data_IF_265978275765
#
_entry.id   IF_265978275765
#
_cell.length_a   1.000
_cell.length_b   1.000
_cell.length_c   1.000
_cell.angle_alpha   90.00
_cell.angle_beta   90.00
_cell.angle_gamma   90.00
#
_symmetry.space_group_name_H-M   'P 1'
#
loop_
_entity.id
_entity.type
_entity.pdbx_description
1 polymer ?
#
# COMPACT_ATOMS: atom_id res chain seq x y z
N UNK A 1 2.95 2.70 -20.68
CA UNK A 1 3.44 2.51 -19.59
C UNK A 1 2.94 1.46 -19.00
N UNK A 2 3.87 0.63 -18.58
CA UNK A 2 3.64 -1.06 -18.27
C UNK A 2 3.87 -0.96 -16.68
N UNK A 3 2.59 -1.31 -15.71
CA UNK A 3 3.16 -1.37 -14.26
C UNK A 3 2.66 -2.42 -13.94
N UNK A 4 4.04 -3.32 -13.40
CA UNK A 4 3.73 -4.67 -12.30
C UNK A 4 3.63 -3.99 -11.12
N UNK A 5 2.52 -5.14 -10.45
CA UNK A 5 1.66 -4.62 -8.89
C UNK A 5 1.85 -5.67 -7.83
N UNK A 6 2.23 -5.62 -6.35
CA UNK A 6 2.54 -6.36 -5.71
C UNK A 6 2.90 -5.37 -4.25
N UNK A 7 1.80 -6.37 -3.21
CA UNK A 7 1.77 -6.39 -1.89
C UNK A 7 1.69 -7.20 -0.98
N UNK A 8 1.84 -7.06 0.17
CA UNK A 8 1.26 -8.46 0.96
C UNK A 8 2.30 -9.37 0.69
N UNK A 9 3.25 -9.19 0.46
CA UNK A 9 4.51 -10.25 0.51
C UNK A 9 5.17 -10.91 1.52
N UNK A 10 4.70 -10.27 2.74
CA UNK A 10 5.41 -10.57 3.89
C UNK A 10 6.57 -11.52 3.98
N UNK A 11 7.55 -10.39 3.21
CA UNK A 11 8.85 -11.39 3.58
C UNK A 11 9.48 -12.06 4.73
N UNK A 12 9.13 -11.32 5.94
CA UNK A 12 9.37 -11.44 6.87
C UNK A 12 9.41 -12.78 7.91
N UNK A 13 8.25 -13.60 7.09
CA UNK A 13 7.88 -14.94 7.55
C UNK A 13 8.60 -15.81 6.69
N UNK A 14 10.15 -15.93 5.83
CA UNK A 14 10.82 -16.37 5.49
C UNK A 14 9.86 -17.05 3.93
N UNK A 15 9.36 -16.25 3.77
CA UNK A 15 8.47 -17.26 2.60
C UNK A 15 9.26 -17.43 1.38
N UNK A 16 10.54 -17.09 1.14
CA UNK A 16 11.45 -17.77 0.12
C UNK A 16 11.00 -17.32 -1.15
N UNK A 17 10.13 -16.08 -1.27
CA UNK A 17 9.38 -15.59 -2.17
C UNK A 17 10.76 -14.44 -3.25
N UNK A 18 10.39 -15.11 -4.21
CA UNK A 18 11.66 -14.64 -5.11
C UNK A 18 10.93 -13.28 -7.00
N UNK A 19 11.17 -12.36 -7.16
CA UNK A 19 10.93 -12.02 -8.18
C UNK A 19 11.07 -13.02 -9.40
N UNK A 20 9.95 -13.29 -9.98
CA UNK A 20 10.09 -13.72 -11.48
C UNK A 20 10.72 -13.40 -12.32
N UNK A 21 11.50 -14.36 -13.36
CA UNK A 21 12.17 -13.54 -14.40
C UNK A 21 11.11 -13.54 -15.87
N UNK A 22 9.96 -13.35 -15.59
CA UNK A 22 9.14 -13.06 -16.69
C UNK A 22 8.51 -11.72 -15.83
N UNK A 23 8.83 -11.15 -14.92
CA UNK A 23 8.31 -9.67 -14.78
C UNK A 23 8.85 -8.55 -15.62
N UNK A 24 8.08 -8.27 -16.44
CA UNK A 24 8.14 -7.24 -17.58
C UNK A 24 7.48 -5.96 -17.38
N UNK A 25 7.39 -5.18 -16.55
CA UNK A 25 7.27 -3.60 -16.01
C UNK A 25 8.40 -2.54 -16.69
N UNK A 26 7.82 -1.58 -16.56
CA UNK A 26 8.58 -0.46 -16.92
C UNK A 26 8.97 0.18 -15.54
N UNK A 27 7.71 0.08 -14.46
CA UNK A 27 7.92 0.60 -13.07
C UNK A 27 7.07 -0.71 -12.06
N UNK A 28 8.00 -0.84 -10.88
CA UNK A 28 7.01 -1.53 -10.19
C UNK A 28 6.51 -0.75 -8.99
N UNK A 29 5.31 -1.37 -8.22
CA UNK A 29 4.69 -0.69 -7.75
C UNK A 29 4.69 -1.62 -6.17
N UNK A 30 4.97 -1.64 -5.00
CA UNK A 30 5.05 -2.28 -4.11
C UNK A 30 4.64 -1.83 -3.16
N UNK A 31 3.12 -2.40 -2.77
CA UNK A 31 1.92 -1.46 -1.91
C UNK A 31 1.88 -1.77 -0.80
N UNK A 32 2.99 -1.85 0.23
CA UNK A 32 2.48 -2.06 1.47
C UNK A 32 3.03 -3.23 1.96
N UNK A 33 3.07 -3.74 3.18
CA UNK A 33 3.57 -5.33 3.67
C UNK A 33 4.49 -6.20 3.01
N UNK A 34 5.18 -5.53 2.59
CA UNK A 34 6.40 -6.23 1.43
C UNK A 34 7.42 -6.88 2.58
N UNK A 35 7.57 -6.23 3.88
CA UNK A 35 8.72 -6.63 5.10
C UNK A 35 8.61 -5.83 5.83
N UNK A 36 8.75 -6.38 7.21
CA UNK A 36 9.40 -5.45 8.14
C UNK A 36 10.61 -4.81 8.03
N UNK A 37 10.52 -3.60 8.60
CA UNK A 37 11.68 -2.70 9.03
C UNK A 37 12.67 -3.25 9.66
N UNK A 38 12.63 -3.84 10.65
CA UNK A 38 13.29 -4.95 11.38
C UNK A 38 14.71 -5.29 10.56
N UNK A 39 14.47 -5.82 9.19
CA UNK A 39 15.48 -6.57 8.33
C UNK A 39 15.28 -6.23 6.91
N UNK A 40 15.93 -5.70 5.99
CA UNK A 40 15.95 -5.28 4.61
C UNK A 40 16.39 -6.54 4.11
N UNK A 41 17.15 -7.45 4.85
CA UNK A 41 17.76 -8.45 3.48
C UNK A 41 16.47 -8.84 2.61
N UNK A 42 15.64 -9.48 2.96
CA UNK A 42 14.38 -10.19 2.24
C UNK A 42 14.32 -9.13 0.84
N UNK A 43 13.58 -7.94 1.52
CA UNK A 43 13.28 -6.46 0.45
C UNK A 43 14.73 -6.35 -0.41
N UNK A 44 16.49 -6.63 -0.32
CA UNK A 44 17.36 -6.43 -0.58
C UNK A 44 17.68 -7.18 -1.99
N UNK A 45 17.63 -8.43 -1.87
CA UNK A 45 17.66 -9.12 -2.21
C UNK A 45 16.33 -9.48 -4.07
N UNK A 46 15.11 -8.84 -3.53
CA UNK A 46 14.22 -8.57 -4.88
C UNK A 46 14.93 -7.13 -5.54
N UNK A 47 14.98 -6.13 -5.09
CA UNK A 47 15.25 -5.03 -5.33
C UNK A 47 16.69 -5.26 -5.98
N UNK A 48 17.73 -5.81 -5.67
CA UNK A 48 18.92 -6.25 -6.38
C UNK A 48 18.59 -6.78 -8.10
N UNK A 49 17.44 -7.33 -8.00
CA UNK A 49 17.42 -8.04 -9.42
C UNK A 49 16.40 -7.04 -9.77
N UNK A 50 15.35 -6.20 -9.42
CA UNK A 50 14.81 -5.06 -11.13
C UNK A 50 15.46 -3.96 -10.80
N UNK A 51 15.93 -3.26 -12.23
CA UNK A 51 16.85 -2.45 -12.21
C UNK A 51 15.87 -0.89 -12.21
N UNK A 52 14.70 -1.20 -12.75
CA UNK A 52 13.97 -0.29 -13.31
C UNK A 52 13.44 0.77 -12.11
N UNK A 53 12.12 1.71 -12.22
CA UNK A 53 11.74 2.63 -11.16
C UNK A 53 11.50 1.36 -10.53
N UNK A 54 10.85 1.89 -8.99
CA UNK A 54 10.23 0.93 -8.10
C UNK A 54 9.32 2.09 -7.33
N UNK A 55 8.38 2.31 -7.23
CA UNK A 55 7.52 3.20 -6.13
C UNK A 55 7.13 2.29 -5.10
N UNK A 56 7.13 2.59 -3.96
CA UNK A 56 6.97 1.68 -2.55
C UNK A 56 6.10 2.79 -1.76
N UNK A 57 5.40 2.21 -1.09
CA UNK A 57 4.26 2.75 0.15
C UNK A 57 4.83 2.12 1.11
N UNK A 58 4.17 1.90 2.15
CA UNK A 58 4.43 1.45 3.58
C UNK A 58 3.09 0.90 3.76
N UNK A 59 2.96 -0.34 4.25
CA UNK A 59 2.00 -0.54 5.17
C UNK A 59 1.98 -0.63 6.10
N UNK A 60 0.86 -1.75 6.95
CA UNK A 60 1.47 -1.31 8.58
C UNK A 60 2.67 -2.20 9.19
N UNK A 61 2.62 -3.37 8.17
CA UNK A 61 3.95 -4.71 8.89
C UNK A 61 5.42 -3.51 8.60
N UNK A 62 5.62 -2.58 8.08
CA UNK A 62 6.49 -2.13 7.77
C UNK A 62 7.07 -1.85 9.26
N UNK A 63 6.02 -1.50 9.80
CA UNK A 63 6.47 -0.58 11.39
C UNK A 63 5.94 -1.33 12.62
N UNK A 64 5.87 -3.21 12.36
CA UNK A 64 6.03 -3.31 13.78
C UNK A 64 7.06 -3.69 13.88
N UNK A 65 8.17 -2.91 14.72
CA UNK A 65 9.75 -2.85 14.86
C UNK A 65 9.47 -2.30 16.48
N UNK A 66 8.30 -1.96 16.80
CA UNK A 66 8.38 -0.93 18.46
C UNK A 66 9.18 0.14 18.28
N UNK A 67 9.32 0.91 17.43
CA UNK A 67 10.41 1.91 16.93
C UNK A 67 9.02 2.95 16.38
N UNK A 68 9.16 4.28 16.44
CA UNK A 68 8.55 4.89 16.22
C UNK A 68 8.43 5.14 14.57
N UNK A 69 7.35 5.15 14.07
CA UNK A 69 7.42 5.29 12.47
C UNK A 69 8.32 6.28 11.93
N UNK A 70 7.97 7.22 12.33
CA UNK A 70 8.88 8.68 11.77
C UNK A 70 10.39 8.35 11.67
N UNK A 71 10.98 7.52 12.94
CA UNK A 71 12.04 6.80 12.78
C UNK A 71 12.75 6.18 11.70
N UNK A 72 11.70 4.79 11.77
CA UNK A 72 11.77 3.73 10.43
C UNK A 72 11.75 4.39 9.07
N UNK A 73 10.51 5.63 8.64
CA UNK A 73 10.79 6.25 7.70
C UNK A 73 11.94 6.86 7.64
N UNK A 74 12.86 7.63 8.10
CA UNK A 74 13.84 7.99 8.58
C UNK A 74 15.01 6.88 7.85
N UNK A 75 15.18 5.81 8.41
CA UNK A 75 16.13 4.95 8.32
C UNK A 75 16.04 3.66 6.85
N UNK A 76 14.65 4.07 6.38
CA UNK A 76 14.71 3.41 5.34
C UNK A 76 14.51 4.24 4.16
N UNK A 77 14.32 5.41 4.18
CA UNK A 77 14.76 6.39 3.15
C UNK A 77 16.34 6.05 3.36
N UNK A 78 17.10 6.53 4.07
CA UNK A 78 18.38 6.45 4.32
C UNK A 78 19.04 5.19 3.26
N UNK A 79 18.62 3.85 3.74
CA UNK A 79 18.96 2.78 3.08
C UNK A 79 19.00 2.38 1.72
N UNK A 80 17.20 2.82 1.14
CA UNK A 80 17.42 3.08 0.22
C UNK A 80 17.92 4.27 -1.08
N UNK A 81 18.40 5.13 -0.12
CA UNK A 81 19.34 6.31 -0.71
C UNK A 81 20.38 5.47 -1.28
N UNK A 82 20.93 5.18 -0.35
CA UNK A 82 22.51 4.45 -0.38
C UNK A 82 22.52 3.23 -1.50
N UNK A 83 20.98 2.13 -1.09
CA UNK A 83 21.73 0.38 -1.82
C UNK A 83 20.71 0.60 -2.99
N UNK A 84 19.35 1.26 -3.33
CA UNK A 84 18.51 1.00 -3.88
C UNK A 84 18.14 2.72 -4.56
N UNK A 85 18.92 3.15 -4.90
CA UNK A 85 18.60 4.89 -6.04
C UNK A 85 17.45 5.02 -6.80
N UNK A 86 16.97 3.69 -7.51
CA UNK A 86 16.33 3.44 -8.17
C UNK A 86 14.36 3.47 -7.61
N UNK A 87 14.52 3.14 -5.94
CA UNK A 87 13.47 3.20 -5.35
C UNK A 87 12.88 4.56 -5.15
N UNK A 88 11.57 4.61 -4.99
CA UNK A 88 11.20 6.32 -4.50
C UNK A 88 9.69 5.68 -3.56
N UNK A 89 10.37 5.87 -2.08
CA UNK A 89 9.51 5.59 -1.06
C UNK A 89 8.65 7.15 -1.03
N UNK A 90 7.53 6.66 -1.52
CA UNK A 90 6.36 8.05 -0.97
C UNK A 90 5.20 7.91 0.29
N UNK A 91 5.36 8.69 1.16
CA UNK A 91 4.96 8.75 2.51
C UNK A 91 4.24 10.41 1.94
N UNK A 92 2.62 9.55 1.65
CA UNK A 92 1.74 11.02 1.00
C UNK A 92 2.58 11.96 0.01
N UNK A 93 3.28 11.36 -0.73
CA UNK A 93 3.90 11.89 -2.26
C UNK A 93 3.92 11.97 -3.06
N UNK A 94 4.08 12.70 -3.93
CA UNK A 94 3.69 12.63 -5.50
C UNK A 94 5.36 12.28 -6.04
N UNK A 95 4.78 11.42 -7.81
CA UNK A 95 6.56 11.50 -8.18
C UNK A 95 5.46 11.46 -9.93
N UNK A 96 5.65 12.13 -10.86
CA UNK A 96 6.48 12.11 -12.45
C UNK A 96 7.15 11.02 -12.69
N UNK A 97 6.69 9.86 -13.58
CA UNK A 97 7.76 8.93 -14.43
C UNK A 97 7.03 8.80 -15.44
N UNK A 98 8.34 9.17 -16.74
CA UNK A 98 7.60 8.42 -17.97
C UNK A 98 6.61 9.38 -18.61
N UNK A 99 5.56 10.53 -18.14
CA UNK A 99 4.70 10.99 -18.63
C UNK A 99 3.42 10.50 -17.62
N UNK A 100 3.91 9.74 -16.60
CA UNK A 100 2.96 9.11 -15.39
C UNK A 100 2.93 9.99 -13.99
N UNK A 101 1.18 10.50 -13.65
CA UNK A 101 1.88 11.19 -12.45
C UNK A 101 1.73 10.16 -11.27
N UNK A 102 1.89 10.07 -10.24
CA UNK A 102 1.85 8.93 -9.12
C UNK A 102 1.96 9.99 -7.94
N UNK A 103 1.12 9.39 -6.98
CA UNK A 103 0.72 9.44 -5.66
C UNK A 103 0.55 8.97 -4.95
N UNK A 104 0.99 8.41 -3.84
CA UNK A 104 1.17 7.52 -2.89
C UNK A 104 1.57 7.65 -1.50
N UNK A 105 1.27 6.40 -0.69
CA UNK A 105 1.06 6.62 1.18
C UNK A 105 0.06 5.32 1.78
N UNK A 106 0.48 5.23 2.82
CA UNK A 106 0.00 3.91 3.43
C UNK A 106 -1.51 4.29 3.66
N UNK A 107 -2.08 5.63 3.51
CA UNK A 107 -3.14 5.81 3.81
C UNK A 107 -4.21 5.67 4.73
N UNK A 108 -3.87 4.43 5.52
CA UNK A 108 -4.68 4.52 6.61
C UNK A 108 -6.06 4.26 6.22
N UNK A 109 -6.80 4.87 7.63
CA UNK A 109 -8.84 4.02 7.70
C UNK A 109 -9.16 5.40 8.56
N UNK A 110 -9.88 5.61 7.99
CA UNK A 110 -11.06 6.66 8.83
C UNK A 110 -12.37 5.74 9.81
N UNK A 111 -11.96 4.90 9.97
CA UNK A 111 -12.90 3.56 10.91
C UNK A 111 -14.57 4.42 10.31
N UNK A 112 -14.78 4.22 9.08
CA UNK A 112 -15.64 4.12 8.49
C UNK A 112 -16.58 5.86 9.26
N UNK A 113 -16.23 6.68 9.32
CA UNK A 113 -16.04 8.00 10.15
C UNK A 113 -15.97 7.92 11.54
N UNK A 114 -15.15 7.50 12.10
CA UNK A 114 -15.11 6.86 13.65
C UNK A 114 -15.91 6.24 14.44
N UNK A 115 -15.99 5.05 13.47
CA UNK A 115 -17.21 3.96 14.51
C UNK A 115 -16.65 3.75 15.55
N UNK A 116 -16.77 3.82 16.87
CA UNK A 116 -16.66 3.57 18.32
C UNK A 116 -16.60 1.93 17.87
N UNK A 117 -16.83 1.16 17.66
CA UNK A 117 -16.99 -0.35 17.85
C UNK A 117 -16.04 -1.05 17.06
N UNK A 118 -16.11 0.01 15.63
CA UNK A 118 -14.67 -0.53 14.86
C UNK A 118 -13.77 -0.31 15.68
N UNK A 119 -12.83 0.37 15.99
CA UNK A 119 -11.95 1.31 16.54
C UNK A 119 -11.72 0.27 18.04
N UNK A 120 -12.85 -0.27 18.66
CA UNK A 120 -12.36 -0.29 20.18
C UNK A 120 -12.05 -2.02 19.47
N UNK A 121 -12.75 -2.50 18.75
CA UNK A 121 -12.24 -3.83 17.74
C UNK A 121 -11.19 -4.08 17.57
N UNK A 122 -10.48 -2.97 16.52
CA UNK A 122 -9.30 -3.46 16.17
C UNK A 122 -8.62 -2.63 17.05
N UNK A 123 -9.05 -1.65 18.01
CA UNK A 123 -7.42 -1.50 18.98
C UNK A 123 -7.29 -2.75 19.82
N UNK A 124 -8.68 -3.18 19.86
CA UNK A 124 -7.87 -5.10 20.97
C UNK A 124 -7.33 -6.23 20.25
N UNK A 125 -8.02 -6.51 18.80
CA UNK A 125 -7.81 -7.28 17.98
C UNK A 125 -6.13 -7.14 17.22
N UNK A 126 -5.79 -5.98 16.28
CA UNK A 126 -4.68 -5.42 15.55
C UNK A 126 -3.80 -5.69 16.34
N UNK A 127 -2.17 -6.14 15.63
CA UNK A 127 -1.21 -6.09 15.84
C UNK A 127 -0.71 -4.29 15.99
N UNK A 128 -1.27 -3.80 15.05
CA UNK A 128 -0.80 -2.14 14.43
C UNK A 128 -0.70 -1.20 16.15
N UNK A 129 -1.62 -1.89 17.03
CA UNK A 129 -1.77 -1.00 18.00
C UNK A 129 -1.06 -1.32 19.32
N UNK A 130 -0.53 -2.47 19.12
CA UNK A 130 0.54 -3.29 19.86
C UNK A 130 1.77 -2.92 19.37
N UNK A 131 2.22 -2.73 18.36
CA UNK A 131 3.66 -3.38 17.51
C UNK A 131 4.23 -1.62 16.73
N UNK A 132 3.08 -0.84 16.50
CA UNK A 132 3.43 0.44 15.74
C UNK A 132 3.56 1.44 17.29
N UNK A 133 4.31 2.40 16.76
CA UNK A 133 4.61 3.86 17.84
C UNK A 133 4.59 4.95 17.35
N UNK A 134 4.35 5.50 18.23
CA UNK A 134 4.35 7.32 17.37
C UNK A 134 5.52 7.96 17.42
N UNK A 135 6.14 9.29 17.38
CA UNK A 135 7.41 9.93 17.42
C UNK A 135 7.32 9.74 19.15
N UNK A 136 6.64 10.11 19.89
CA UNK A 136 6.76 10.11 20.97
C UNK A 136 6.77 9.19 22.01
N UNK A 137 7.09 8.10 21.65
CA UNK A 137 7.07 6.39 21.75
C UNK A 137 5.76 5.95 22.86
N UNK A 138 4.61 6.69 22.32
CA UNK A 138 3.53 5.97 22.67
C UNK A 138 2.76 5.14 21.72
N UNK A 139 2.19 3.96 21.92
CA UNK A 139 1.40 3.11 21.08
C UNK A 139 0.72 4.09 19.90
N UNK A 140 0.42 3.33 18.84
CA UNK A 140 -0.37 4.00 17.73
C UNK A 140 -1.79 3.36 18.10
N UNK A 141 -2.87 4.46 17.75
CA UNK A 141 -4.13 4.56 18.17
C UNK A 141 -4.95 3.96 16.75
N UNK A 142 -6.43 3.95 16.96
CA UNK A 142 -7.27 3.89 16.16
C UNK A 142 -7.60 5.54 15.81
N UNK A 143 -7.46 6.70 16.64
CA UNK A 143 -7.69 8.17 16.63
C UNK A 143 -6.10 8.98 16.13
N UNK A 144 -5.10 8.25 15.84
CA UNK A 144 -3.97 7.98 15.05
C UNK A 144 -3.87 7.74 13.61
N UNK A 145 -4.40 6.76 13.01
CA UNK A 145 -4.67 5.83 12.24
C UNK A 145 -5.97 7.63 11.02
N UNK A 146 -6.66 7.66 11.68
CA UNK A 146 -7.90 8.81 11.40
C UNK A 146 -7.02 10.00 11.35
N UNK A 147 -6.06 10.31 12.41
CA UNK A 147 -5.28 11.38 12.00
C UNK A 147 -4.84 11.48 10.60
N UNK A 148 -3.77 10.39 10.46
CA UNK A 148 -3.12 9.78 9.25
C UNK A 148 -4.33 10.09 8.13
N UNK A 149 -4.85 9.23 7.85
CA UNK A 149 -5.68 9.02 7.02
C UNK A 149 -6.47 10.21 6.33
N UNK A 150 -6.43 11.26 7.16
CA UNK A 150 -7.07 12.47 7.18
C UNK A 150 -5.97 13.38 6.80
N UNK A 151 -4.85 13.42 7.05
CA UNK A 151 -3.52 13.91 6.19
C UNK A 151 -3.39 13.25 4.93
N UNK A 152 -3.46 11.93 4.41
CA UNK A 152 -2.99 11.69 3.29
C UNK A 152 -4.38 12.00 2.36
N UNK A 153 -5.48 12.16 2.57
CA UNK A 153 -6.95 12.98 2.20
C UNK A 153 -6.65 14.04 1.53
N UNK A 154 -6.36 14.76 2.54
CA UNK A 154 -5.98 16.51 2.18
C UNK A 154 -5.39 16.57 1.14
N UNK A 155 -3.76 15.81 1.06
CA UNK A 155 -2.74 15.85 0.16
C UNK A 155 -3.05 14.97 -1.14
N UNK A 156 -3.58 14.46 -0.96
CA UNK A 156 -4.67 13.40 -2.42
C UNK A 156 -5.47 14.71 -2.95
N UNK A 157 -6.24 15.33 -2.65
CA UNK A 157 -7.10 16.02 -3.13
C UNK A 157 -6.50 17.38 -3.47
N UNK A 158 -4.67 17.89 -2.93
CA UNK A 158 -4.54 19.00 -3.31
C UNK A 158 -3.59 19.00 -4.90
N UNK A 159 -3.21 17.42 -4.43
CA UNK A 159 -2.44 16.35 -5.72
C UNK A 159 -3.55 16.67 -7.18
N UNK A 160 -4.68 16.28 -6.85
CA UNK A 160 -5.92 16.11 -7.67
C UNK A 160 -6.00 17.47 -8.46
N UNK A 161 -5.70 18.49 -7.68
CA UNK A 161 -6.52 19.92 -7.63
C UNK A 161 -4.96 21.06 -8.94
N UNK A 162 -3.75 20.24 -8.52
CA UNK A 162 -2.94 20.21 -9.63
C UNK A 162 -3.13 20.40 -10.97
N UNK A 163 -2.38 21.32 -12.19
CA UNK A 163 -2.97 21.61 -13.38
C UNK A 163 -1.87 20.28 -13.85
N UNK A 164 -1.68 18.96 -13.66
CA UNK A 164 -0.94 17.93 -14.38
C UNK A 164 -1.20 17.79 -15.84
N UNK A 165 0.03 17.35 -16.61
CA UNK A 165 -0.48 16.82 -17.80
C UNK A 165 -0.28 15.12 -17.73
N UNK A 166 -0.77 14.01 -18.43
CA UNK A 166 -0.57 13.00 -18.66
C UNK A 166 -1.82 12.21 -17.39
N UNK A 167 -1.98 11.00 -17.28
CA UNK A 167 -2.57 10.23 -16.83
C UNK A 167 -1.90 10.11 -15.14
N UNK A 168 -3.33 9.97 -14.24
CA UNK A 168 -2.85 9.58 -12.75
C UNK A 168 -3.18 8.51 -12.17
N UNK A 169 -2.33 8.41 -11.56
CA UNK A 169 -2.37 6.86 -10.72
C UNK A 169 -2.09 7.26 -8.88
N UNK A 170 -2.86 6.34 -7.84
CA UNK A 170 -2.96 6.45 -6.94
C UNK A 170 -2.55 4.93 -6.19
N UNK A 171 -1.84 5.50 -4.87
CA UNK A 171 -1.49 3.89 -4.34
C UNK A 171 -1.23 4.11 -3.47
N UNK A 172 -2.18 3.16 -2.42
CA UNK A 172 -2.08 2.95 -1.26
C UNK A 172 -1.42 1.81 -0.68
N UNK A 173 -1.39 1.33 0.62
CA UNK A 173 -1.77 0.08 1.33
C UNK A 173 -3.11 0.10 1.70
N UNK A 174 -4.05 0.83 2.43
CA UNK A 174 -4.84 0.47 2.70
C UNK A 174 -6.66 0.95 1.33
N UNK A 175 -7.45 -0.62 1.73
CA UNK A 175 -8.00 -0.75 0.53
C UNK A 175 -8.93 0.73 0.61
N UNK A 176 -9.29 1.61 -0.37
CA UNK A 176 -9.98 2.89 -1.11
C UNK A 176 -11.59 2.07 -1.50
N UNK A 177 -11.85 1.12 -1.27
CA UNK A 177 -13.20 0.60 -1.47
C UNK A 177 -13.42 -0.92 -0.84
N UNK A 178 -14.47 -1.38 -0.85
CA UNK A 178 -14.85 -2.73 -0.26
C UNK A 178 -14.78 -3.50 -1.26
N UNK A 179 -14.03 -4.77 -1.64
CA UNK A 179 -14.03 -5.88 -3.02
C UNK A 179 -15.14 -6.20 -2.96
N UNK A 180 -16.21 -6.19 -3.96
CA UNK A 180 -17.03 -6.98 -4.13
C UNK A 180 -17.66 -8.64 -3.14
N UNK A 181 -16.21 -9.15 -4.03
CA UNK A 181 -16.24 -10.60 -3.90
C UNK A 181 -15.50 -10.78 -1.94
N UNK A 182 -15.58 -9.78 -1.35
CA UNK A 182 -14.73 -10.25 -0.43
C UNK A 182 -15.27 -10.70 0.87
N UNK A 183 -14.96 -12.08 1.22
CA UNK A 183 -14.89 -12.72 2.52
C UNK A 183 -15.32 -12.01 3.80
N UNK A 184 -14.89 -11.14 3.90
CA UNK A 184 -14.70 -9.89 4.93
C UNK A 184 -16.12 -8.86 5.43
N UNK A 185 -16.61 -9.05 4.08
CA UNK A 185 -17.45 -7.86 3.61
C UNK A 185 -18.47 -8.32 5.40
N UNK A 186 -18.57 -6.85 5.28
CA UNK A 186 -19.82 -6.65 6.59
C UNK A 186 -19.22 -6.80 7.86
N UNK A 187 -17.94 -7.36 8.17
CA UNK A 187 -17.32 -7.90 9.52
C UNK A 187 -16.35 -6.62 10.12
N UNK A 188 -16.81 -6.59 12.02
CA UNK A 188 -16.70 -5.77 12.78
C UNK A 188 -15.00 -5.12 12.36
N UNK A 189 -14.15 -5.43 11.48
CA UNK A 189 -13.06 -5.29 11.07
C UNK A 189 -12.83 -4.25 9.66
N UNK A 190 -14.09 -4.53 8.91
CA UNK A 190 -14.11 -3.89 8.06
C UNK A 190 -13.33 -2.60 7.59
N UNK A 191 -13.86 -1.89 8.53
CA UNK A 191 -13.71 -0.29 8.36
C UNK A 191 -12.09 0.01 8.93
N UNK A 192 -11.46 -1.32 9.54
CA UNK A 192 -10.19 -0.80 9.79
C UNK A 192 -8.87 -1.19 8.31
N UNK A 193 -9.87 -2.09 7.58
CA UNK A 193 -9.04 -2.25 6.47
C UNK A 193 -9.62 -1.37 5.15
N UNK A 194 -10.66 -0.95 5.29
CA UNK A 194 -11.12 -0.02 4.04
C UNK A 194 -11.50 1.39 4.36
N UNK A 195 -10.77 2.27 3.37
CA UNK A 195 -11.95 3.60 3.84
C UNK A 195 -12.71 4.06 2.33
N UNK A 196 -13.90 4.03 2.64
CA UNK A 196 -15.12 4.07 1.82
C UNK A 196 -15.41 5.59 1.26
N UNK A 197 -14.98 6.26 2.42
CA UNK A 197 -14.57 8.00 1.73
C UNK A 197 -14.53 8.28 0.67
N UNK A 198 -13.23 7.48 0.21
CA UNK A 198 -12.32 7.31 -1.18
C UNK A 198 -13.00 7.37 -2.22
N UNK A 199 -14.40 6.81 -2.27
CA UNK A 199 -15.30 6.07 -3.49
C UNK A 199 -15.50 7.71 -3.77
N UNK A 200 -16.18 8.67 -3.20
CA UNK A 200 -16.24 9.89 -3.73
C UNK A 200 -14.88 10.01 -4.03
N UNK A 201 -14.00 10.54 -4.06
CA UNK A 201 -12.47 11.08 -4.26
C UNK A 201 -12.63 10.33 -5.94
N UNK A 202 -12.35 8.90 -5.54
CA UNK A 202 -12.95 7.94 -6.76
C UNK A 202 -13.97 8.59 -7.88
N UNK A 203 -15.07 8.48 -7.87
CA UNK A 203 -16.03 8.98 -8.47
C UNK A 203 -15.81 10.55 -9.30
N UNK A 204 -15.28 11.78 -8.36
CA UNK A 204 -15.03 12.95 -8.88
C UNK A 204 -13.61 13.02 -9.93
N UNK A 205 -12.84 12.36 -8.85
CA UNK A 205 -11.75 12.79 -9.77
C UNK A 205 -11.16 11.40 -11.15
N UNK A 206 -11.18 10.61 -10.76
CA UNK A 206 -11.22 9.01 -11.98
C UNK A 206 -9.61 9.19 -12.34
N UNK A 207 -8.70 8.86 -11.64
CA UNK A 207 -7.42 8.30 -11.57
C UNK A 207 -7.75 7.44 -12.50
N UNK A 208 -6.78 6.66 -13.16
CA UNK A 208 -7.27 6.04 -14.61
C UNK A 208 -6.48 4.16 -13.77
N UNK A 209 -5.81 4.60 -12.68
CA UNK A 209 -5.67 3.13 -11.67
C UNK A 209 -5.15 3.55 -10.84
N UNK A 210 -5.81 2.81 -9.24
CA UNK A 210 -5.82 2.79 -7.92
C UNK A 210 -5.25 1.30 -7.42
N UNK A 211 -4.02 1.45 -6.81
CA UNK A 211 -3.01 -0.18 -6.58
C UNK A 211 -3.60 -0.29 -5.16
N UNK A 212 -3.65 -1.03 -4.29
CA UNK A 212 -3.74 -0.98 -2.95
C UNK A 212 -3.25 -3.06 -2.73
N UNK A 213 -3.36 -2.93 -1.04
CA UNK A 213 -2.86 -4.28 -0.69
C UNK A 213 -3.98 -3.99 0.60
N UNK A 214 -3.29 -4.84 2.04
CA UNK A 214 -3.92 -4.95 3.39
C UNK A 214 -4.93 -6.04 3.79
N UNK A 215 -6.17 -6.09 2.06
CA UNK A 215 -7.07 -6.68 2.79
C UNK A 215 -7.22 -8.57 2.77
N UNK A 216 -5.79 -8.81 2.01
CA UNK A 216 -5.36 -10.33 2.12
C UNK A 216 -6.20 -10.82 0.64
N UNK A 217 -6.70 -10.11 0.18
CA UNK A 217 -7.74 -10.47 -0.75
C UNK A 217 -7.33 -9.75 -2.72
N UNK A 218 -6.67 -10.19 -3.50
CA UNK A 218 -7.06 -10.00 -5.10
C UNK A 218 -8.03 -9.20 -5.14
N UNK A 219 -7.42 -8.18 -5.97
CA UNK A 219 -8.96 -7.38 -6.47
C UNK A 219 -8.71 -7.21 -8.03
N UNK A 220 -9.91 -6.60 -8.59
CA UNK A 220 -9.90 -6.30 -10.09
C UNK A 220 -11.13 -5.42 -10.42
N UNK A 221 -11.62 -4.33 -9.98
CA UNK A 221 -12.73 -3.84 -9.89
C UNK A 221 -12.89 -2.54 -10.89
N UNK A 222 -13.86 -1.99 -11.05
CA UNK A 222 -13.67 -0.84 -11.89
C UNK A 222 -14.99 0.37 -11.12
N UNK A 223 -14.48 1.36 -11.00
CA UNK A 223 -15.36 2.44 -10.73
C UNK A 223 -15.02 3.89 -11.61
N UNK A 224 -16.54 3.87 -12.20
CA UNK A 224 -16.40 5.09 -13.38
C UNK A 224 -15.09 4.16 -14.36
N UNK A 225 -14.12 5.04 -14.71
CA UNK A 225 -12.94 5.26 -15.54
C UNK A 225 -11.78 4.68 -14.65
N UNK A 226 -12.29 4.83 -12.82
CA UNK A 226 -10.35 4.17 -12.94
C UNK A 226 -10.86 2.53 -12.37
N UNK A 227 -9.64 1.78 -13.05
CA UNK A 227 -9.45 0.46 -12.89
C UNK A 227 -8.92 0.74 -11.37
N UNK A 228 -9.24 -0.56 -10.91
CA UNK A 228 -8.81 -0.45 -8.52
C UNK A 228 -8.16 -2.25 -9.24
N UNK A 229 -7.05 -2.26 -8.48
CA UNK A 229 -6.93 -3.37 -8.51
C UNK A 229 -6.11 -3.61 -6.62
N UNK A 230 -5.64 -4.89 -7.21
CA UNK A 230 -4.75 -5.60 -5.93
C UNK A 230 -4.48 -6.77 -6.01
N UNK A 231 -3.15 -7.07 -6.09
CA UNK A 231 -2.22 -8.30 -6.10
C UNK A 231 -1.20 -8.94 -4.87
N UNK A 232 -2.04 -9.31 -4.45
CA UNK A 232 -1.11 -10.23 -2.67
C UNK A 232 -1.12 -11.48 -2.66
N UNK A 233 -0.14 -12.21 -2.23
CA UNK A 233 -0.14 -14.05 -2.07
C UNK A 233 0.01 -14.01 -0.60
N UNK A 234 -0.49 -12.89 0.14
CA UNK A 234 -0.71 -12.88 1.26
C UNK A 234 0.66 -13.80 2.71
N UNK A 235 0.25 -14.61 3.05
CA UNK A 235 1.37 -15.12 3.99
C UNK A 235 1.98 -16.55 3.09
N UNK A 236 2.84 -16.32 2.12
CA UNK A 236 3.28 -17.66 1.64
C UNK A 236 4.39 -18.56 2.03
N UNK A 237 4.90 -17.95 3.13
CA UNK A 237 5.54 -18.40 4.11
C UNK A 237 4.87 -19.54 4.96
N UNK A 238 3.72 -19.29 5.21
CA UNK A 238 3.15 -20.14 5.96
C UNK A 238 2.23 -20.88 5.78
N UNK A 239 2.35 -21.10 4.40
CA UNK A 239 1.17 -22.36 3.83
C UNK A 239 1.17 -22.24 2.45
N UNK A 240 1.70 -21.57 2.06
CA UNK A 240 1.30 -20.89 0.24
C UNK A 240 0.41 -19.71 0.31
N UNK A 241 0.21 -19.44 -1.00
CA UNK A 241 0.19 -18.42 -1.74
C UNK A 241 -2.01 -18.59 -1.31
N UNK A 242 -2.74 -17.91 -0.39
CA UNK A 242 -3.77 -17.93 -0.17
C UNK A 242 -4.60 -17.63 -1.25
N UNK A 243 -4.26 -16.63 -1.73
CA UNK A 243 -4.99 -15.48 -3.17
C UNK A 243 -4.96 -16.25 -4.36
N UNK A 244 -5.92 -17.09 -4.33
CA UNK A 244 -6.01 -17.99 -5.71
C UNK A 244 -5.38 -17.62 -7.21
N UNK A 245 -5.93 -15.75 -7.06
CA UNK A 245 -5.64 -15.07 -8.15
C UNK A 245 -4.75 -13.96 -8.03
N UNK A 246 -3.78 -14.49 -7.32
CA UNK A 246 -2.42 -13.86 -7.24
C UNK A 246 -1.47 -14.02 -9.06
N UNK A 247 -1.00 -12.93 -9.62
CA UNK A 247 -0.94 -13.07 -10.16
C UNK A 247 0.75 -13.02 -10.36
N UNK A 248 2.08 -13.85 -9.71
CA UNK A 248 3.25 -13.83 -10.01
C UNK A 248 4.21 -13.32 -10.70
N UNK A 249 3.74 -12.69 -11.93
CA UNK A 249 3.99 -11.98 -12.72
C UNK A 249 3.87 -10.40 -12.53
N UNK A 250 3.22 -10.53 -11.19
CA UNK A 250 3.16 -8.94 -11.00
C UNK A 250 1.98 -7.82 -11.82
N UNK A 251 0.55 -9.02 -12.06
CA UNK A 251 -0.43 -8.27 -12.61
C UNK A 251 -0.22 -7.28 -13.28
N UNK A 252 0.01 -7.11 -14.67
CA UNK A 252 0.81 -5.77 -15.80
C UNK A 252 -0.26 -5.39 -15.75
N UNK A 253 -0.44 -4.10 -15.87
CA UNK A 253 -1.74 -2.72 -16.07
C UNK A 253 -0.99 -1.49 -17.19
N UNK A 254 -1.14 -1.45 -18.24
CA UNK A 254 -1.10 -0.81 -18.87
C UNK A 254 -1.66 0.71 -18.83
N UNK A 255 -0.82 1.80 -19.25
CA UNK A 255 -0.83 2.75 -18.70
C UNK A 255 -0.53 3.92 -19.61
N UNK A 256 -1.63 4.02 -20.70
CA UNK A 256 -1.84 5.03 -21.81
C UNK A 256 -1.01 6.59 -21.00
N UNK A 257 0.11 7.05 -22.19
CA UNK A 257 0.83 8.47 -22.14
C UNK A 257 0.34 9.30 -23.02
#
# INVERSE_FOLDING_TARGET
>A
MRISTYSDLHLEFGSGWMLPPAVNGDVMILAGDIVTLSDYEPLDQILRKWRKPVLYVTGNHEYYTRRPMSEEDNRFKAWLKAKHPHVRLLLDEEVSIGGVNFFGGTMWTDFNRADLRAMETAGSQMNDYRLIYNPDETPFTPADSIALHKNFASRLLNWFGKNLSGPRVVISHNAPVINPNSKYRGGPLTPAFNSLDMVGIIETHQPVLWVYGHTHECDDQTIGQTRIISNQPVYPGLGGVECKDFDEAGLPVEVGV
#
